data_IF_909337176030
#
_entry.id   IF_909337176030
#
_cell.length_a   1.000
_cell.length_b   1.000
_cell.length_c   1.000
_cell.angle_alpha   90.00
_cell.angle_beta   90.00
_cell.angle_gamma   90.00
#
_symmetry.space_group_name_H-M   'P 1'
#
loop_
_entity.id
_entity.type
_entity.pdbx_description
1 polymer ?
#
# COMPACT_ATOMS: atom_id res chain seq x y z
N UNK A 1 -10.40 -4.88 22.91
CA UNK A 1 -9.71 -3.38 23.68
C UNK A 1 -8.03 -3.85 22.92
N UNK A 2 -8.25 -2.32 21.85
CA UNK A 2 -6.49 -2.17 21.33
C UNK A 2 -5.69 -1.79 23.16
N UNK A 3 -4.74 -2.47 23.15
CA UNK A 3 -3.52 -1.60 23.95
C UNK A 3 -3.22 -0.50 23.76
N UNK A 4 -3.20 0.35 24.68
CA UNK A 4 -2.45 2.13 24.51
C UNK A 4 -0.94 1.82 24.21
N UNK A 5 -0.16 0.89 24.74
CA UNK A 5 0.92 0.70 24.57
C UNK A 5 1.43 0.81 22.88
N UNK A 6 0.66 -0.04 22.20
CA UNK A 6 0.84 -0.10 20.82
C UNK A 6 0.63 1.30 19.81
N UNK A 7 -0.76 1.65 20.67
CA UNK A 7 -0.81 2.74 19.51
C UNK A 7 0.82 3.83 20.08
N UNK A 8 0.88 4.02 20.99
CA UNK A 8 2.03 4.96 21.52
C UNK A 8 3.56 4.02 20.80
N UNK A 9 3.84 2.85 20.71
CA UNK A 9 4.39 2.50 19.45
C UNK A 9 4.14 2.94 18.30
N UNK A 10 3.06 2.63 17.66
CA UNK A 10 2.82 3.59 16.21
C UNK A 10 3.46 4.92 16.28
N UNK A 11 3.14 5.41 17.13
CA UNK A 11 3.19 7.09 16.81
C UNK A 11 4.62 7.53 17.26
N UNK A 12 5.39 6.93 18.00
CA UNK A 12 6.55 7.53 18.35
C UNK A 12 7.67 6.00 17.23
N UNK A 13 7.21 5.59 16.06
CA UNK A 13 7.92 5.04 15.36
C UNK A 13 8.49 6.50 14.69
N UNK A 14 10.03 6.34 13.88
CA UNK A 14 10.79 7.25 13.35
C UNK A 14 11.15 6.81 11.76
N UNK A 15 9.90 5.98 11.32
CA UNK A 15 9.77 6.01 9.63
C UNK A 15 8.51 5.80 9.33
N UNK A 16 8.64 5.73 8.27
CA UNK A 16 6.48 4.91 8.20
C UNK A 16 7.31 3.64 7.69
N UNK A 17 7.96 2.56 7.33
CA UNK A 17 8.59 1.52 6.97
C UNK A 17 8.26 0.82 8.47
N UNK A 18 9.37 1.48 9.48
CA UNK A 18 9.11 0.67 10.95
C UNK A 18 7.64 0.57 11.45
N UNK A 19 6.74 1.80 11.33
CA UNK A 19 5.39 1.61 11.57
C UNK A 19 4.89 0.69 11.07
N UNK A 20 4.83 0.45 9.29
CA UNK A 20 4.39 -0.18 8.98
C UNK A 20 4.31 -2.20 9.18
N UNK A 21 5.70 -2.14 9.64
CA UNK A 21 6.38 -3.63 9.98
C UNK A 21 5.41 -3.85 10.92
N UNK A 22 5.92 -2.48 12.12
CA UNK A 22 4.67 -2.72 13.36
C UNK A 22 3.65 -2.87 13.55
N UNK A 23 3.03 -2.33 12.52
CA UNK A 23 1.86 -2.77 12.07
C UNK A 23 0.86 -3.89 11.07
N UNK A 24 1.29 -4.13 10.68
CA UNK A 24 1.08 -5.91 10.07
C UNK A 24 1.61 -6.84 10.46
N UNK A 25 3.14 -6.86 11.23
CA UNK A 25 3.17 -7.90 12.90
C UNK A 25 1.73 -8.03 13.38
N UNK A 26 1.27 -6.75 13.77
CA UNK A 26 -0.07 -6.86 15.37
C UNK A 26 -1.13 -7.33 14.01
N UNK A 27 -1.52 -7.08 13.31
CA UNK A 27 -2.47 -7.27 11.96
C UNK A 27 -2.41 -8.63 11.85
N UNK A 28 -1.55 -9.85 11.60
CA UNK A 28 -1.17 -11.03 11.42
C UNK A 28 -1.74 -11.42 12.52
N UNK A 29 -1.77 -11.49 13.86
CA UNK A 29 -2.23 -11.97 15.35
C UNK A 29 -3.79 -12.22 14.66
N UNK A 30 -4.30 -11.20 14.47
CA UNK A 30 -6.23 -11.28 14.13
C UNK A 30 -6.58 -12.10 12.54
N UNK A 31 -5.34 -12.89 11.92
CA UNK A 31 -5.53 -13.62 10.87
C UNK A 31 -5.28 -12.54 9.60
N UNK A 32 -4.79 -11.18 10.11
CA UNK A 32 -4.65 -10.20 8.21
C UNK A 32 -3.66 -10.50 7.50
N UNK A 33 -3.28 -11.46 6.54
CA UNK A 33 -1.99 -11.96 5.95
C UNK A 33 -1.82 -10.70 4.75
N UNK A 34 -2.78 -9.82 4.62
CA UNK A 34 -2.46 -8.79 3.64
C UNK A 34 -3.38 -7.43 3.60
N UNK A 35 -1.80 -6.60 3.40
CA UNK A 35 -3.10 -5.71 3.76
C UNK A 35 -2.60 -4.38 2.93
N UNK A 36 -3.56 -3.34 2.31
CA UNK A 36 -2.83 -2.74 1.53
C UNK A 36 -3.68 -1.06 2.37
N UNK A 37 -2.39 0.25 2.44
CA UNK A 37 -3.26 1.36 3.09
C UNK A 37 -3.05 2.39 2.25
N UNK A 38 -3.83 2.43 1.35
CA UNK A 38 -4.03 3.96 0.74
C UNK A 38 -4.29 5.20 1.04
N UNK A 39 -3.15 6.25 1.18
CA UNK A 39 -3.65 7.81 1.61
C UNK A 39 -3.13 8.75 0.57
N UNK A 40 -4.68 9.74 0.42
CA UNK A 40 -4.40 10.81 -0.77
C UNK A 40 -4.47 11.60 0.41
N UNK A 41 -3.89 13.38 -0.12
CA UNK A 41 -3.69 14.56 0.90
C UNK A 41 -5.07 14.73 0.00
N UNK A 42 -5.48 14.36 -1.20
CA UNK A 42 -6.49 15.60 -1.80
C UNK A 42 -7.55 14.86 -2.33
N UNK A 43 -8.55 14.49 -1.58
CA UNK A 43 -9.94 13.76 -2.29
C UNK A 43 -10.88 14.95 -2.56
N UNK A 44 -10.80 14.63 -3.99
CA UNK A 44 -12.00 15.50 -4.58
C UNK A 44 -12.99 14.80 -4.63
N UNK A 45 -14.70 14.95 -4.91
CA UNK A 45 -15.87 14.33 -4.96
C UNK A 45 -15.34 13.25 -5.83
N UNK A 46 -14.75 13.65 -7.31
CA UNK A 46 -14.55 12.73 -8.44
C UNK A 46 -13.03 11.98 -8.55
N UNK A 47 -12.66 12.54 -7.84
CA UNK A 47 -10.59 11.51 -7.97
C UNK A 47 -10.10 11.48 -6.90
N UNK A 48 -9.30 10.41 -6.90
CA UNK A 48 -8.50 9.82 -5.65
C UNK A 48 -7.11 10.89 -5.31
N UNK A 49 -6.99 12.08 -6.31
CA UNK A 49 -6.29 13.45 -6.05
C UNK A 49 -4.91 13.10 -7.22
N UNK A 50 -3.81 14.11 -7.02
CA UNK A 50 -2.95 13.52 -7.73
C UNK A 50 -2.01 12.39 -7.66
N UNK A 51 -1.98 11.53 -8.66
CA UNK A 51 -0.95 10.28 -8.66
C UNK A 51 0.06 10.56 -7.62
N UNK A 52 1.03 11.34 -7.79
CA UNK A 52 2.47 12.27 -7.36
C UNK A 52 1.94 12.30 -5.52
N UNK A 53 0.97 12.78 -5.36
CA UNK A 53 0.31 13.06 -3.66
C UNK A 53 -0.57 11.50 -2.79
N UNK A 54 -0.63 10.36 -3.80
CA UNK A 54 -0.63 9.04 -3.41
C UNK A 54 0.57 8.30 -2.51
N UNK A 55 -0.02 8.11 -1.46
CA UNK A 55 1.05 6.94 -0.81
C UNK A 55 0.43 5.34 -0.39
N UNK A 56 0.89 4.59 -1.27
CA UNK A 56 0.40 3.13 -1.04
C UNK A 56 1.43 2.43 -0.17
N UNK A 57 1.26 1.82 1.17
CA UNK A 57 1.83 0.69 1.41
C UNK A 57 1.34 -0.73 1.10
N UNK A 58 2.31 -1.72 1.01
CA UNK A 58 1.31 -2.78 1.34
C UNK A 58 2.88 -3.81 1.87
N UNK A 59 1.76 -5.04 2.47
CA UNK A 59 3.11 -6.17 2.77
C UNK A 59 2.34 -7.53 1.58
N UNK A 60 2.09 -7.16 0.25
CA UNK A 60 1.90 -7.99 -0.62
C UNK A 60 3.21 -8.57 -1.20
N UNK A 61 3.67 -9.43 -1.86
CA UNK A 61 4.90 -10.20 -2.32
C UNK A 61 4.69 -8.98 -4.32
N UNK A 62 5.90 -8.48 -3.86
CA UNK A 62 6.20 -7.61 -5.16
C UNK A 62 6.04 -8.02 -6.21
N UNK A 63 5.56 -9.49 -6.34
CA UNK A 63 4.77 -10.12 -7.87
C UNK A 63 3.47 -9.48 -7.84
N UNK A 64 2.60 -9.28 -7.26
CA UNK A 64 1.25 -8.41 -7.23
C UNK A 64 1.35 -6.73 -7.94
N UNK A 65 2.30 -6.61 -8.54
CA UNK A 65 2.66 -5.11 -8.44
C UNK A 65 3.14 -4.72 -9.95
N UNK A 66 3.86 -5.75 -10.06
CA UNK A 66 4.26 -5.82 -11.92
C UNK A 66 3.33 -7.05 -12.64
N UNK A 67 2.33 -6.28 -13.41
CA UNK A 67 2.43 -6.48 -14.92
C UNK A 67 0.66 -5.76 -15.36
N UNK A 68 1.63 -4.25 -15.74
CA UNK A 68 0.31 -3.17 -16.62
C UNK A 68 1.32 -2.85 -17.67
N UNK A 69 2.51 -2.79 -18.12
CA UNK A 69 3.22 -2.44 -19.06
C UNK A 69 2.94 -3.03 -20.00
N UNK A 70 1.53 -2.32 -20.89
CA UNK A 70 0.99 -2.83 -22.29
C UNK A 70 2.67 -2.85 -23.41
N UNK A 71 2.44 -4.41 -23.90
CA UNK A 71 3.61 -4.67 -24.56
C UNK A 71 3.39 -3.89 -26.07
N UNK A 72 3.71 -3.03 -26.60
CA UNK A 72 3.77 -2.50 -27.86
C UNK A 72 3.79 -3.36 -29.26
N UNK A 73 3.74 -5.04 -29.40
CA UNK A 73 3.86 -5.83 -30.22
C UNK A 73 2.54 -7.24 -30.54
N UNK A 74 1.68 -5.97 -30.58
CA UNK A 74 0.51 -6.84 -31.52
C UNK A 74 0.09 -5.82 -32.92
N UNK A 75 1.15 -5.55 -33.93
CA UNK A 75 0.88 -4.44 -35.30
C UNK A 75 1.49 -4.86 -35.74
N UNK A 76 2.54 -6.02 -36.31
CA UNK A 76 2.70 -6.45 -37.51
C UNK A 76 2.64 -7.64 -38.15
N UNK A 77 1.81 -7.62 -38.72
CA UNK A 77 1.75 -9.05 -39.51
C UNK A 77 0.73 -8.67 -40.37
N UNK A 78 0.86 -8.13 -41.38
CA UNK A 78 0.86 -7.93 -42.79
C UNK A 78 1.51 -8.83 -43.74
N UNK A 79 0.95 -9.78 -44.06
CA UNK A 79 0.81 -10.63 -45.45
C UNK A 79 -0.19 -11.59 -45.46
#
# INVERSE_FOLDING_TARGET
>A
MIPTHLINHLVNASSVEELWNLHTRYMADFGFDRIMYGYTRYRTTTSLGDPEDFVLLTNHKSGYVKDHRLTPEASLGGM
#
